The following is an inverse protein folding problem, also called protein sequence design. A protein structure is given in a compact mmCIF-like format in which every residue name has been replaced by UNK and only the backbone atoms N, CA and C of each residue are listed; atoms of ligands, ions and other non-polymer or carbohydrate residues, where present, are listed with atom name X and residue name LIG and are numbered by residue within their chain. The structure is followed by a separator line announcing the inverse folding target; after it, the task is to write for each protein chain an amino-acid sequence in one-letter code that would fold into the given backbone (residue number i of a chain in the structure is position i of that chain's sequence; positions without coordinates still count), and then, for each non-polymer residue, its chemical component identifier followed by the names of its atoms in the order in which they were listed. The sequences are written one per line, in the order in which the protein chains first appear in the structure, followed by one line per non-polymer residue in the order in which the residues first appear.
data_IF_599050634696
#
_entry.id   IF_599050634696
#
_cell.length_a   1.000
_cell.length_b   1.000
_cell.length_c   1.000
_cell.angle_alpha   90.00
_cell.angle_beta   90.00
_cell.angle_gamma   90.00
#
_symmetry.space_group_name_H-M   'P 1'
#
loop_
_entity.id
_entity.type
_entity.pdbx_description
1 polymer ?
#
# COMPACT_ATOMS: atom_id res chain seq x y z
N UNK A 1 7.67 -33.67 -0.19
CA UNK A 1 6.82 -32.53 -0.56
C UNK A 1 7.95 -30.97 0.26
N UNK A 2 8.68 -30.55 -0.66
CA UNK A 2 8.49 -28.60 -0.36
C UNK A 2 7.41 -28.66 0.12
N UNK A 3 7.75 -27.13 1.72
CA UNK A 3 7.14 -26.35 2.47
C UNK A 3 6.51 -25.54 1.31
N UNK A 4 5.19 -25.04 1.23
CA UNK A 4 4.58 -23.65 0.44
C UNK A 4 5.53 -22.46 1.21
N UNK A 5 6.53 -22.00 0.21
CA UNK A 5 6.68 -20.52 0.42
C UNK A 5 5.33 -19.26 0.23
N UNK A 6 5.24 -18.38 0.78
CA UNK A 6 4.13 -17.73 0.55
C UNK A 6 5.15 -15.81 1.25
N UNK A 7 4.57 -15.27 0.34
CA UNK A 7 4.84 -14.29 0.35
C UNK A 7 3.44 -13.00 0.74
N UNK A 8 3.53 -12.36 1.85
CA UNK A 8 2.22 -11.55 1.94
C UNK A 8 2.58 -10.04 2.20
N UNK A 9 1.73 -9.49 1.07
CA UNK A 9 1.72 -7.74 1.40
C UNK A 9 0.67 -7.48 2.35
N UNK A 10 0.84 -6.74 3.34
CA UNK A 10 0.16 -6.89 4.27
C UNK A 10 -0.16 -5.14 4.59
N UNK A 11 -1.22 -4.61 3.17
CA UNK A 11 -1.54 -3.24 2.99
C UNK A 11 -2.32 -3.03 3.39
N UNK A 12 -2.96 -1.57 4.11
CA UNK A 12 -3.33 -1.37 4.52
C UNK A 12 -4.99 -1.24 3.89
N UNK A 13 -4.85 -1.24 2.47
CA UNK A 13 -5.52 -0.84 1.37
C UNK A 13 -6.08 -1.97 0.65
N UNK A 14 -5.57 -2.81 0.58
CA UNK A 14 -5.38 -4.17 -0.18
C UNK A 14 -4.01 -5.08 0.42
N UNK A 15 -4.39 -6.38 0.68
CA UNK A 15 -3.90 -7.42 1.15
C UNK A 15 -3.25 -8.46 -0.06
N UNK A 16 -1.99 -8.76 -0.89
CA UNK A 16 -1.80 -9.44 -1.69
C UNK A 16 -0.79 -10.76 -1.19
N UNK A 17 -1.10 -11.89 -1.92
CA UNK A 17 -0.47 -13.17 -1.64
C UNK A 17 0.45 -13.66 -2.67
N UNK A 18 1.64 -13.78 -2.35
CA UNK A 18 2.19 -14.42 -3.32
C UNK A 18 3.26 -16.15 -3.13
N UNK A 19 2.96 -16.94 -4.18
CA UNK A 19 3.26 -18.44 -3.70
C UNK A 19 4.19 -18.41 -4.73
N UNK A 20 5.20 -18.85 -4.18
CA UNK A 20 6.25 -19.65 -4.88
C UNK A 20 6.19 -20.98 -6.04
N UNK A 21 6.45 -19.75 -7.52
CA UNK A 21 6.41 -20.63 -8.45
C UNK A 21 4.98 -20.89 -9.25
N UNK A 22 4.25 -19.76 -8.61
CA UNK A 22 2.54 -19.31 -9.08
C UNK A 22 2.47 -18.09 -9.13
N UNK A 23 3.41 -16.93 -8.88
CA UNK A 23 3.02 -15.26 -8.49
C UNK A 23 2.45 -15.00 -7.52
N UNK A 24 1.84 -14.21 -7.65
CA UNK A 24 0.60 -13.20 -7.25
C UNK A 24 -0.33 -13.65 -7.08
N UNK A 25 -1.26 -14.87 -6.33
CA UNK A 25 -2.20 -15.61 -6.47
C UNK A 25 -3.78 -15.29 -5.79
N UNK A 26 -3.35 -13.85 -5.12
CA UNK A 26 -4.75 -13.71 -4.07
C UNK A 26 -4.69 -11.73 -4.21
N UNK A 27 -5.09 -10.52 -4.32
CA UNK A 27 -5.48 -9.52 -4.24
C UNK A 27 -7.09 -9.08 -3.79
N UNK A 28 -7.28 -8.73 -2.64
CA UNK A 28 -8.22 -8.42 -2.08
C UNK A 28 -8.04 -7.37 -1.25
N UNK A 29 -9.27 -6.21 -0.99
CA UNK A 29 -9.25 -5.51 -0.05
C UNK A 29 -8.99 -6.10 1.68
N UNK A 30 -8.45 -5.02 2.09
CA UNK A 30 -8.36 -4.96 3.51
C UNK A 30 -8.93 -5.07 4.60
N UNK A 31 -10.64 -5.20 4.44
CA UNK A 31 -11.36 -5.11 4.94
C UNK A 31 -12.49 -6.25 5.62
N UNK A 32 -12.89 -6.20 6.81
CA UNK A 32 -13.59 -7.17 7.62
C UNK A 32 -14.99 -6.49 8.00
N UNK A 33 -16.25 -7.26 7.49
CA UNK A 33 -17.30 -6.80 8.16
C UNK A 33 -17.25 -8.07 9.44
N UNK A 34 -18.05 -7.60 10.81
CA UNK A 34 -18.41 -8.47 11.52
C UNK A 34 -19.33 -7.81 12.19
N UNK A 35 -20.09 -9.13 12.59
CA UNK A 35 -21.69 -8.68 13.60
C UNK A 35 -20.98 -7.82 14.86
N UNK A 36 -21.37 -6.63 15.46
CA UNK A 36 -20.75 -6.39 16.70
C UNK A 36 -21.61 -7.07 18.16
N UNK A 37 -22.25 -7.45 18.16
CA UNK A 37 -23.06 -8.00 19.16
C UNK A 37 -22.45 -9.33 19.24
N UNK A 38 -22.41 -10.11 18.23
CA UNK A 38 -21.63 -11.51 18.29
C UNK A 38 -20.10 -12.02 17.93
N UNK A 39 -19.60 -10.73 17.61
CA UNK A 39 -18.26 -10.53 16.61
C UNK A 39 -18.06 -12.19 16.01
N UNK A 40 -19.05 -12.01 15.12
CA UNK A 40 -19.04 -13.17 14.10
C UNK A 40 -18.80 -12.75 13.02
N UNK A 41 -17.55 -12.84 11.94
CA UNK A 41 -17.64 -12.74 11.02
C UNK A 41 -18.46 -13.04 9.66
N UNK A 42 -18.71 -11.64 9.05
CA UNK A 42 -19.66 -12.19 8.03
C UNK A 42 -19.51 -11.82 6.63
N UNK A 43 -18.34 -10.90 6.42
CA UNK A 43 -17.49 -11.01 5.51
C UNK A 43 -16.18 -10.68 5.52
N UNK A 44 -15.11 -10.84 4.13
CA UNK A 44 -13.83 -10.30 4.18
C UNK A 44 -13.45 -9.97 2.85
N UNK A 45 -12.70 -9.60 2.29
CA UNK A 45 -12.02 -8.95 1.13
C UNK A 45 -13.20 -7.97 0.68
N UNK A 46 -13.03 -8.26 -0.63
CA UNK A 46 -14.35 -7.45 -1.92
C UNK A 46 -15.97 -7.47 -1.19
N UNK A 47 -16.38 -8.85 -0.44
CA UNK A 47 -17.51 -8.62 -0.02
C UNK A 47 -17.73 -7.59 1.20
N UNK A 48 -17.10 -7.53 1.98
CA UNK A 48 -16.87 -7.08 3.07
C UNK A 48 -16.45 -5.23 2.61
N UNK A 49 -15.87 -4.91 1.75
CA UNK A 49 -15.76 -3.46 0.77
C UNK A 49 -17.10 -2.84 0.41
N UNK A 50 -17.80 -4.12 -0.62
CA UNK A 50 -19.17 -3.12 -0.74
C UNK A 50 -20.06 -3.02 0.58
N UNK A 51 -20.01 -3.73 2.01
CA UNK A 51 -20.68 -3.34 2.56
C UNK A 51 -20.32 -1.84 3.33
N UNK A 52 -19.20 -1.31 3.17
CA UNK A 52 -18.69 0.22 3.80
C UNK A 52 -19.68 1.10 3.60
N UNK A 53 -19.90 1.78 4.67
CA UNK A 53 -21.19 2.81 4.41
C UNK A 53 -22.61 2.34 3.94
N UNK A 54 -22.68 1.04 4.01
CA UNK A 54 -24.18 0.07 3.88
C UNK A 54 -24.39 -0.63 4.56
N UNK A 55 -24.10 -0.50 6.06
CA UNK A 55 -24.22 -1.08 7.01
C UNK A 55 -25.70 -1.15 7.83
N UNK A 56 -26.46 -1.95 8.67
CA UNK A 56 -27.11 -1.45 9.55
C UNK A 56 -26.75 -1.21 10.77
N UNK A 57 -26.90 -1.00 11.99
CA UNK A 57 -26.22 -0.43 13.12
C UNK A 57 -25.27 -1.76 13.89
N UNK A 58 -25.85 -3.36 13.49
CA UNK A 58 -25.21 -4.05 14.46
C UNK A 58 -24.20 -4.84 13.47
N UNK A 59 -24.03 -4.09 12.21
CA UNK A 59 -22.74 -4.98 11.36
C UNK A 59 -21.91 -3.88 10.79
N UNK A 60 -20.31 -4.01 10.85
CA UNK A 60 -19.92 -2.86 11.56
C UNK A 60 -18.68 -3.56 10.16
N UNK A 61 -18.22 -3.07 8.91
CA UNK A 61 -17.22 -2.97 8.03
C UNK A 61 -16.19 -2.12 8.30
N UNK A 62 -14.75 -2.84 8.94
CA UNK A 62 -13.48 -2.34 9.65
C UNK A 62 -12.43 -3.10 8.22
N UNK A 63 -11.19 -1.64 8.17
CA UNK A 63 -10.12 -1.71 7.94
C UNK A 63 -9.35 -2.08 9.42
N UNK A 64 -8.86 -3.60 9.74
CA UNK A 64 -7.93 -3.60 11.07
C UNK A 64 -6.46 -3.16 10.48
N UNK A 65 -6.03 -2.59 9.92
CA UNK A 65 -4.63 -2.01 9.22
C UNK A 65 -5.00 -1.04 9.31
N UNK A 66 -4.29 0.58 9.90
CA UNK A 66 -4.29 1.48 9.45
C UNK A 66 -2.90 2.13 9.47
N UNK A 67 -2.68 2.93 8.32
CA UNK A 67 -1.17 3.87 8.31
C UNK A 67 -0.14 2.83 8.56
N UNK A 68 -0.42 1.46 7.45
CA UNK A 68 1.33 0.81 8.19
C UNK A 68 0.97 -0.64 9.01
N UNK A 69 0.19 -0.14 10.48
CA UNK A 69 -0.18 -0.63 11.58
C UNK A 69 -1.15 -1.58 11.74
N UNK A 70 -1.25 -2.69 12.87
CA UNK A 70 -2.34 -3.55 13.22
C UNK A 70 -3.23 -2.28 13.73
N UNK A 71 -4.31 -2.11 13.71
CA UNK A 71 -5.34 -1.24 14.35
C UNK A 71 -6.13 -2.27 15.57
N UNK A 72 -6.66 -3.43 14.91
CA UNK A 72 -7.49 -4.83 15.69
C UNK A 72 -6.74 -6.04 15.57
N UNK A 73 -5.91 -6.18 16.26
CA UNK A 73 -5.22 -7.85 16.43
C UNK A 73 -5.64 -9.12 15.94
N UNK A 74 -6.91 -9.14 16.43
CA UNK A 74 -7.88 -10.60 16.80
C UNK A 74 -8.44 -10.01 15.27
N UNK A 75 -9.52 -9.01 14.50
CA UNK A 75 -9.84 -9.02 12.87
C UNK A 75 -8.51 -9.20 12.34
N UNK A 76 -7.36 -9.19 12.82
CA UNK A 76 -6.47 -9.31 11.50
C UNK A 76 -6.03 -10.53 11.40
N UNK A 77 -5.56 -11.32 12.32
CA UNK A 77 -5.42 -12.60 12.78
C UNK A 77 -6.30 -13.58 11.63
N UNK A 78 -7.85 -13.32 12.10
CA UNK A 78 -8.88 -13.76 11.51
C UNK A 78 -8.90 -13.55 10.11
N UNK A 79 -8.23 -11.59 10.00
CA UNK A 79 -8.31 -11.77 8.13
C UNK A 79 -6.96 -12.71 7.37
N UNK A 80 -5.83 -12.66 8.15
CA UNK A 80 -4.75 -13.81 7.35
C UNK A 80 -4.78 -15.33 7.40
N UNK A 81 -5.62 -15.51 8.14
CA UNK A 81 -6.38 -16.90 8.56
C UNK A 81 -6.92 -16.56 7.21
N UNK A 82 -7.70 -15.99 7.24
CA UNK A 82 -9.05 -16.57 6.12
C UNK A 82 -7.65 -16.40 4.66
N UNK A 83 -7.27 -15.38 4.46
CA UNK A 83 -6.46 -15.24 3.32
C UNK A 83 -5.21 -16.79 2.42
N UNK A 84 -4.70 -16.62 4.15
CA UNK A 84 -4.15 -17.55 3.68
C UNK A 84 -4.64 -19.42 3.35
N UNK A 85 -6.01 -19.08 3.57
CA UNK A 85 -6.84 -20.61 3.50
C UNK A 85 -7.33 -20.22 1.92
N UNK A 86 -7.40 -19.38 1.74
CA UNK A 86 -8.11 -19.04 0.19
C UNK A 86 -6.49 -19.30 -0.83
N UNK A 87 -5.75 -18.92 -0.03
CA UNK A 87 -4.54 -19.07 -1.17
C UNK A 87 -4.45 -19.90 -1.66
N UNK A 88 -4.11 -21.14 -0.53
CA UNK A 88 -3.40 -22.50 -0.58
C UNK A 88 -4.37 -24.03 -0.13
N UNK A 89 -5.51 -23.54 0.05
CA UNK A 89 -6.66 -24.52 0.50
C UNK A 89 -6.99 -24.38 1.99
N UNK A 90 -7.73 -24.96 2.64
CA UNK A 90 -8.24 -25.50 3.46
C UNK A 90 -7.65 -26.95 3.98
N UNK A 91 -6.99 -27.78 3.06
CA UNK A 91 -6.45 -28.74 3.58
C UNK A 91 -5.07 -28.95 3.45
N UNK A 92 -3.98 -28.11 4.31
CA UNK A 92 -2.69 -28.19 4.48
C UNK A 92 -2.24 -29.40 4.79
N UNK A 93 -1.59 -30.40 4.71
CA UNK A 93 -0.47 -31.19 4.92
C UNK A 93 0.68 -31.13 6.02
N UNK A 94 1.23 -29.46 5.21
CA UNK A 94 2.34 -28.72 5.97
C UNK A 94 2.15 -27.92 6.32
N UNK A 95 1.94 -26.97 7.58
CA UNK A 95 2.29 -25.36 7.69
C UNK A 95 3.43 -24.54 6.39
N UNK A 96 3.01 -23.69 6.11
CA UNK A 96 3.64 -22.36 5.47
C UNK A 96 4.73 -22.18 6.13
N UNK A 97 5.93 -21.91 5.07
CA UNK A 97 6.59 -20.80 5.60
C UNK A 97 6.24 -19.41 5.12
N UNK A 98 5.96 -18.21 5.52
CA UNK A 98 5.61 -16.91 5.24
C UNK A 98 6.21 -15.56 5.48
N UNK A 99 6.48 -14.95 4.55
CA UNK A 99 7.49 -13.90 4.72
C UNK A 99 6.25 -12.70 4.47
N UNK A 100 6.32 -11.69 5.46
CA UNK A 100 5.39 -10.72 5.69
C UNK A 100 6.32 -9.21 5.39
N UNK A 101 6.08 -8.13 4.81
CA UNK A 101 6.68 -6.91 5.04
C UNK A 101 5.87 -6.36 6.02
N UNK A 102 6.05 -5.16 6.30
CA UNK A 102 6.54 -4.03 7.06
C UNK A 102 7.03 -2.50 6.86
N UNK A 103 6.34 -1.32 6.52
CA UNK A 103 6.61 -0.05 6.89
C UNK A 103 8.09 -0.06 7.55
N UNK A 104 9.10 1.04 7.17
CA UNK A 104 10.62 1.07 7.51
C UNK A 104 10.33 1.74 8.89
N UNK A 105 9.61 2.44 9.43
CA UNK A 105 9.22 3.10 10.32
C UNK A 105 8.44 2.08 11.14
N UNK A 106 8.30 1.24 11.68
CA UNK A 106 7.77 0.80 12.35
C UNK A 106 8.80 0.35 13.70
N UNK A 107 7.78 0.25 14.50
CA UNK A 107 8.41 -0.19 16.35
C UNK A 107 8.97 -1.96 16.15
N UNK A 108 9.67 -2.24 17.27
CA UNK A 108 10.14 -3.49 17.33
C UNK A 108 8.50 -4.49 17.76
N UNK A 109 7.72 -3.55 18.75
CA UNK A 109 6.72 -3.96 19.22
C UNK A 109 5.61 -4.09 17.77
N UNK A 110 5.07 -3.49 17.11
CA UNK A 110 4.67 -3.63 16.02
C UNK A 110 5.51 -4.68 15.26
N UNK A 111 6.45 -5.10 15.07
CA UNK A 111 7.41 -5.84 14.22
C UNK A 111 6.49 -7.40 14.56
N UNK A 112 6.94 -7.61 16.24
CA UNK A 112 6.27 -8.35 16.47
C UNK A 112 5.01 -8.82 16.95
N UNK A 113 3.96 -7.79 16.81
CA UNK A 113 2.48 -8.40 16.49
C UNK A 113 2.26 -8.42 15.10
N UNK A 114 2.96 -8.24 13.97
CA UNK A 114 2.65 -8.91 12.63
C UNK A 114 3.36 -10.67 12.59
N UNK A 115 4.20 -10.69 13.34
CA UNK A 115 4.73 -12.26 13.25
C UNK A 115 3.90 -12.85 14.03
N UNK A 116 3.72 -12.31 15.08
CA UNK A 116 2.76 -12.89 15.96
C UNK A 116 1.24 -13.14 15.59
N UNK A 117 0.59 -12.57 14.62
CA UNK A 117 -0.58 -12.50 14.11
C UNK A 117 -0.28 -13.58 12.82
N UNK A 118 0.57 -13.60 11.89
CA UNK A 118 0.61 -14.59 11.31
C UNK A 118 1.38 -15.93 11.63
N UNK A 119 1.97 -15.84 12.94
CA UNK A 119 2.37 -17.13 13.35
C UNK A 119 0.63 -17.95 13.88
N UNK A 120 -0.43 -17.61 14.12
CA UNK A 120 -1.20 -17.53 14.58
C UNK A 120 -2.34 -17.83 13.81
N UNK A 121 -2.48 -17.20 12.32
CA UNK A 121 -2.97 -17.57 11.35
C UNK A 121 -2.44 -18.83 10.45
N UNK A 122 -1.61 -19.63 10.85
CA UNK A 122 -0.88 -20.88 10.77
C UNK A 122 0.29 -20.74 9.75
N UNK A 123 1.19 -20.02 9.99
CA UNK A 123 2.37 -20.23 9.60
C UNK A 123 3.37 -20.48 10.25
N UNK A 124 4.63 -21.35 9.89
CA UNK A 124 5.70 -22.44 10.71
C UNK A 124 6.16 -21.68 11.19
N UNK A 125 6.74 -20.81 10.02
CA UNK A 125 7.64 -19.77 10.64
C UNK A 125 7.54 -18.16 9.84
N UNK A 126 7.94 -17.14 10.50
CA UNK A 126 7.50 -15.74 9.77
C UNK A 126 8.91 -15.55 9.81
N UNK A 127 9.30 -14.28 8.21
CA UNK A 127 9.93 -14.13 8.13
C UNK A 127 10.16 -12.51 8.29
N UNK A 128 10.02 -11.26 8.36
CA UNK A 128 9.90 -9.66 8.24
C UNK A 128 11.23 -9.45 6.98
N UNK A 129 10.25 -8.44 6.31
CA UNK A 129 10.89 -7.66 5.39
C UNK A 129 10.53 -6.33 5.70
N UNK A 130 11.41 -5.26 5.17
CA UNK A 130 10.88 -3.87 5.05
C UNK A 130 10.09 -4.03 3.36
N UNK A 131 9.21 -3.36 4.01
CA UNK A 131 8.26 -2.61 2.67
C UNK A 131 9.65 -2.03 1.11
N UNK A 132 10.11 -1.02 1.57
CA UNK A 132 10.99 -0.63 0.36
C UNK A 132 11.38 -1.31 -0.06
N UNK A 133 12.62 -2.32 0.40
CA UNK A 133 13.28 -3.58 0.15
C UNK A 133 12.73 -4.65 -0.81
N UNK A 134 11.47 -4.74 -0.62
CA UNK A 134 10.71 -5.65 -1.09
C UNK A 134 10.10 -4.96 -2.20
N UNK A 135 9.42 -3.59 -2.29
CA UNK A 135 9.13 -3.22 -3.35
C UNK A 135 10.30 -2.88 -4.51
N UNK A 136 11.73 -2.52 -4.09
CA UNK A 136 12.55 -2.95 -4.86
C UNK A 136 13.12 -4.43 -5.80
N UNK A 137 12.91 -5.10 -4.80
CA UNK A 137 13.40 -6.35 -5.50
C UNK A 137 12.20 -6.82 -6.24
N UNK A 138 10.87 -6.69 -6.31
CA UNK A 138 9.97 -6.57 -7.05
C UNK A 138 9.58 -6.11 -7.78
N UNK A 139 10.21 -4.68 -8.08
CA UNK A 139 10.35 -3.63 -9.39
C UNK A 139 11.59 -4.25 -10.02
N UNK A 140 12.17 -5.38 -9.79
CA UNK A 140 13.66 -5.91 -10.33
C UNK A 140 15.03 -4.79 -10.54
N UNK A 141 15.24 -4.61 -9.19
CA UNK A 141 16.12 -3.86 -8.89
C UNK A 141 17.12 -4.51 -8.61
N UNK A 142 18.40 -4.50 -9.33
CA UNK A 142 19.74 -5.37 -8.48
C UNK A 142 20.06 -4.62 -7.24
N UNK A 143 19.60 -4.37 -5.87
CA UNK A 143 19.89 -3.86 -4.79
C UNK A 143 21.32 -4.66 -4.21
N UNK A 144 21.69 -5.45 -4.70
CA UNK A 144 23.22 -6.06 -4.51
C UNK A 144 24.26 -5.58 -4.51
N UNK A 145 24.66 -4.31 -5.59
CA UNK A 145 26.05 -3.48 -6.46
C UNK A 145 25.71 -2.20 -4.98
N UNK A 146 26.91 -2.25 -5.19
CA UNK A 146 27.34 -0.68 -3.98
C UNK A 146 26.92 0.54 -5.22
N UNK A 147 26.00 0.29 -5.39
CA UNK A 147 25.24 2.03 -6.19
C UNK A 147 23.81 2.15 -5.46
N UNK A 148 23.56 3.70 -5.39
CA UNK A 148 22.03 4.18 -4.78
C UNK A 148 21.39 3.84 -5.48
N UNK A 149 20.03 3.31 -5.15
CA UNK A 149 18.49 3.14 -5.81
C UNK A 149 17.93 3.87 -4.91
N UNK A 150 17.10 4.83 -5.00
CA UNK A 150 15.90 5.26 -4.56
C UNK A 150 14.92 4.94 -4.92
N UNK A 151 13.74 4.54 -3.55
CA UNK A 151 12.54 3.51 -4.35
C UNK A 151 11.45 4.75 -3.06
N UNK A 152 10.38 5.11 -3.94
CA UNK A 152 9.48 5.42 -2.92
C UNK A 152 8.05 4.50 -3.25
N UNK A 153 7.27 3.78 -2.05
CA UNK A 153 6.47 2.95 -2.47
C UNK A 153 5.20 3.86 -1.68
N UNK A 154 3.93 4.06 -2.50
CA UNK A 154 3.48 4.52 -1.87
C UNK A 154 1.99 3.67 -1.95
N UNK A 155 1.82 3.49 -0.50
CA UNK A 155 0.38 2.57 -0.51
C UNK A 155 -1.07 2.62 -0.25
N UNK A 156 -1.60 2.52 0.33
CA UNK A 156 -3.06 2.96 1.24
C UNK A 156 -2.75 3.72 2.33
N UNK A 157 -1.87 3.40 3.20
CA UNK A 157 -1.74 4.50 4.42
C UNK A 157 -0.10 4.60 4.87
N UNK A 158 0.72 4.04 4.37
CA UNK A 158 1.83 5.00 4.25
C UNK A 158 2.19 5.08 3.10
N UNK A 159 3.45 5.67 3.01
CA UNK A 159 4.63 6.25 1.56
C UNK A 159 5.92 6.03 2.27
N UNK A 160 6.92 5.14 2.12
CA UNK A 160 8.04 4.21 2.49
C UNK A 160 8.41 4.62 1.60
N UNK A 161 10.47 5.90 1.92
CA UNK A 161 10.85 6.05 0.73
C UNK A 161 12.36 5.64 1.16
N UNK A 162 13.10 4.88 0.59
CA UNK A 162 14.68 4.51 0.84
C UNK A 162 15.49 4.65 -0.14
N UNK A 163 16.71 4.93 0.87
CA UNK A 163 17.90 4.82 -0.51
C UNK A 163 18.52 3.07 -0.15
N UNK A 164 18.70 2.16 -1.29
CA UNK A 164 18.88 0.98 -1.34
C UNK A 164 20.35 0.82 -1.66
N UNK A 165 21.46 0.47 -1.08
CA UNK A 165 23.09 -0.39 -1.63
C UNK A 165 23.39 -1.54 -0.99
N UNK A 166 24.09 -2.15 -1.92
CA UNK A 166 24.61 -3.04 -1.11
C UNK A 166 23.75 -4.32 -0.42
N UNK A 167 22.51 -4.81 -0.68
CA UNK A 167 21.00 -5.01 -0.21
C UNK A 167 20.31 -4.60 1.23
N UNK A 168 20.89 -3.80 1.61
CA UNK A 168 20.45 -2.89 2.64
C UNK A 168 20.15 -1.39 2.13
N UNK A 169 19.37 -0.60 3.64
CA UNK A 169 18.36 0.52 3.20
C UNK A 169 20.12 1.07 4.34
N UNK A 170 19.82 2.01 3.62
CA UNK A 170 21.03 3.69 3.83
C UNK A 170 20.36 4.46 4.32
N UNK A 171 19.70 4.92 4.13
CA UNK A 171 18.94 6.13 4.26
C UNK A 171 17.42 5.71 4.37
N UNK A 172 16.08 6.01 5.16
CA UNK A 172 15.14 5.58 5.18
C UNK A 172 13.76 6.54 5.98
N UNK A 173 12.41 6.94 5.67
CA UNK A 173 11.73 7.65 6.06
C UNK A 173 10.39 7.37 5.53
N UNK A 174 9.73 6.86 6.53
CA UNK A 174 8.13 6.65 6.25
C UNK A 174 7.10 7.25 7.07
N UNK A 175 6.24 8.13 6.13
CA UNK A 175 5.48 9.15 6.76
C UNK A 175 3.94 8.43 6.20
N UNK A 176 2.72 8.91 7.09
CA UNK A 176 1.48 8.69 7.45
C UNK A 176 0.51 9.02 6.43
N UNK A 177 1.16 9.48 4.84
CA UNK A 177 0.26 10.22 4.10
C UNK A 177 0.78 9.33 2.47
N UNK A 178 -0.72 8.85 1.99
CA UNK A 178 -0.64 8.06 0.95
C UNK A 178 -2.28 8.07 0.77
N UNK A 179 -2.43 6.86 0.10
CA UNK A 179 -3.95 6.59 -0.79
C UNK A 179 -5.17 6.62 -0.44
N UNK A 180 -5.03 6.68 1.22
CA UNK A 180 -6.28 7.24 1.57
C UNK A 180 -6.23 8.31 2.39
N UNK A 181 -5.12 9.36 2.13
CA UNK A 181 -5.00 10.82 2.84
C UNK A 181 -5.77 11.46 1.54
N UNK A 182 -4.78 10.72 0.26
CA UNK A 182 -6.10 11.59 -0.76
C UNK A 182 -7.72 11.30 -0.95
N UNK A 183 -7.54 10.47 -0.71
CA UNK A 183 -9.69 9.94 -0.70
C UNK A 183 -9.95 10.94 0.39
N UNK A 184 -9.67 10.83 1.75
CA UNK A 184 -9.78 12.27 2.42
C UNK A 184 -9.69 13.91 2.11
N UNK A 185 -8.85 13.95 1.36
CA UNK A 185 -8.52 15.24 1.01
C UNK A 185 -9.26 15.24 0.14
N UNK A 186 -10.26 14.66 -1.28
CA UNK A 186 -10.90 14.49 -1.82
C UNK A 186 -12.68 14.87 -1.24
N UNK A 187 -12.89 14.03 -0.03
CA UNK A 187 -13.86 13.85 0.57
C UNK A 187 -13.86 15.69 0.89
N UNK A 188 -12.99 15.56 2.20
CA UNK A 188 -12.74 17.20 2.49
C UNK A 188 -13.43 19.09 1.41
N UNK A 189 -12.55 18.38 0.14
CA UNK A 189 -12.63 19.23 -1.24
C UNK A 189 -14.00 19.50 -1.37
N UNK A 190 -15.07 18.18 -1.57
CA UNK A 190 -16.57 18.39 -1.92
C UNK A 190 -17.21 19.02 -1.39
N UNK A 191 -16.82 18.43 0.17
CA UNK A 191 -17.74 19.01 1.54
C UNK A 191 -17.78 20.49 0.99
N UNK A 192 -16.38 21.54 0.90
CA UNK A 192 -16.34 22.78 1.01
C UNK A 192 -16.74 23.26 -0.44
N UNK A 193 -16.18 22.61 -1.39
CA UNK A 193 -16.50 23.58 -2.59
C UNK A 193 -17.78 23.15 -3.08
N UNK A 194 -18.16 21.77 -2.86
CA UNK A 194 -19.44 21.78 -3.46
C UNK A 194 -20.61 21.75 -3.11
N UNK A 195 -20.35 21.97 -1.75
CA UNK A 195 -21.68 21.28 -0.43
C UNK A 195 -22.17 20.23 -0.57
N UNK A 196 -20.98 19.21 -1.24
CA UNK A 196 -21.11 17.56 -1.17
C UNK A 196 -21.25 16.49 -0.36
N UNK A 197 -21.82 15.78 0.18
CA UNK A 197 -21.58 15.01 1.13
C UNK A 197 -20.98 13.61 0.47
N UNK A 198 -19.74 12.98 0.36
CA UNK A 198 -19.29 12.08 -0.11
C UNK A 198 -18.41 11.15 0.74
N UNK A 199 -19.13 9.04 0.16
CA UNK A 199 -18.23 8.28 0.86
C UNK A 199 -16.74 7.75 0.59
N UNK A 200 -16.48 7.19 1.21
CA UNK A 200 -14.40 7.21 0.65
C UNK A 200 -14.80 6.32 -0.45
N UNK A 201 -15.51 5.50 -0.58
CA UNK A 201 -15.54 4.52 -2.34
C UNK A 201 -15.95 5.71 -3.70
N UNK A 202 -16.49 6.49 -3.59
CA UNK A 202 -16.55 8.14 -4.27
C UNK A 202 -15.62 8.48 -4.28
N UNK A 203 -14.82 8.55 -2.88
CA UNK A 203 -13.51 9.40 -3.43
C UNK A 203 -12.78 8.76 -4.09
N UNK A 204 -12.13 7.56 -3.51
CA UNK A 204 -11.66 6.55 -4.14
C UNK A 204 -11.73 6.70 -5.81
N UNK A 205 -12.92 6.58 -5.86
CA UNK A 205 -13.92 6.38 -7.84
C UNK A 205 -13.14 7.75 -8.14
N UNK A 206 -13.52 9.21 -7.52
CA UNK A 206 -12.96 10.37 -8.32
C UNK A 206 -10.99 10.28 -8.45
N UNK A 207 -10.25 9.51 -7.28
CA UNK A 207 -9.29 9.61 -7.60
C UNK A 207 -8.66 8.88 -8.56
N UNK A 208 -9.30 7.78 -8.84
CA UNK A 208 -8.66 6.74 -10.05
C UNK A 208 -8.77 7.52 -11.58
N UNK A 209 -9.77 8.07 -11.36
CA UNK A 209 -11.13 8.57 -12.82
C UNK A 209 -10.14 9.99 -13.23
N UNK A 210 -10.13 10.82 -12.05
CA UNK A 210 -9.91 11.93 -12.80
C UNK A 210 -9.18 12.75 -11.84
N UNK A 211 -8.02 11.83 -10.62
CA UNK A 211 -7.18 12.43 -9.60
C UNK A 211 -6.06 12.95 -10.47
N UNK A 212 -5.43 14.23 -9.97
CA UNK A 212 -4.02 14.66 -10.62
C UNK A 212 -3.48 15.27 -9.97
N UNK A 213 -2.16 14.58 -9.72
CA UNK A 213 -1.38 15.31 -8.39
C UNK A 213 -0.43 16.68 -9.62
N UNK A 214 -0.40 17.16 -10.95
CA UNK A 214 0.26 17.93 -11.28
C UNK A 214 -0.27 18.45 -12.59
N UNK A 215 -0.86 19.63 -13.07
CA UNK A 215 -1.35 20.11 -13.85
C UNK A 215 -1.28 19.84 -15.54
N UNK A 216 -2.39 19.09 -16.03
CA UNK A 216 -2.76 17.94 -17.06
C UNK A 216 -2.98 19.36 -18.27
N UNK A 217 -2.68 18.63 -19.61
CA UNK A 217 -2.85 19.27 -21.02
C UNK A 217 -4.36 19.50 -21.33
N UNK A 218 -4.99 18.07 -21.06
CA UNK A 218 -6.46 18.19 -21.12
C UNK A 218 -7.29 17.77 -20.01
N UNK A 219 -8.32 18.43 -19.72
CA UNK A 219 -9.21 18.63 -18.54
C UNK A 219 -9.72 17.23 -18.75
N UNK A 220 -9.74 16.61 -17.45
CA UNK A 220 -10.56 15.26 -17.38
C UNK A 220 -11.76 15.69 -16.40
N UNK A 221 -13.21 14.98 -16.94
CA UNK A 221 -14.04 15.42 -15.90
C UNK A 221 -15.14 13.85 -15.73
N UNK A 222 -15.87 13.68 -14.40
CA UNK A 222 -16.76 13.06 -13.75
C UNK A 222 -17.60 13.65 -12.93
N UNK A 223 -19.21 12.94 -13.69
CA UNK A 223 -19.96 13.42 -12.61
C UNK A 223 -20.16 12.51 -11.38
N UNK A 224 -20.35 12.82 -10.11
CA UNK A 224 -20.01 12.65 -8.93
C UNK A 224 -21.31 12.86 -8.42
N UNK A 225 -22.19 11.80 -7.68
CA UNK A 225 -23.35 11.77 -6.95
C UNK A 225 -23.11 12.09 -5.62
N UNK A 226 -23.91 12.52 -4.72
CA UNK A 226 -23.54 12.44 -2.98
C UNK A 226 -24.83 13.27 -2.70
N UNK A 227 -24.64 13.52 -1.35
CA UNK A 227 -25.94 14.28 -0.65
C UNK A 227 -25.68 15.78 -0.17
N UNK A 228 -26.53 16.69 -1.02
CA UNK A 228 -26.83 18.28 -0.73
C UNK A 228 -26.42 18.35 1.01
N UNK A 229 -25.26 19.05 1.07
CA UNK A 229 -25.39 19.47 2.76
C UNK A 229 -26.34 20.78 3.06
N UNK A 230 -26.55 21.44 2.21
CA UNK A 230 -27.62 22.26 2.53
C UNK A 230 -28.90 21.61 2.27
N UNK A 231 -29.68 20.98 1.50
CA UNK A 231 -31.05 20.40 1.16
C UNK A 231 -31.37 19.20 1.56
N UNK A 232 -30.12 18.28 1.98
CA UNK A 232 -30.09 16.91 2.43
C UNK A 232 -30.72 16.07 1.37
N UNK A 233 -30.91 16.76 0.04
CA UNK A 233 -31.45 15.75 -0.69
C UNK A 233 -30.09 15.41 -1.71
N UNK A 234 -30.31 13.90 -2.56
CA UNK A 234 -29.17 13.87 -3.38
C UNK A 234 -29.29 15.16 -4.47
N UNK A 235 -27.52 15.19 -4.91
CA UNK A 235 -27.34 16.25 -5.76
C UNK A 235 -26.08 15.46 -6.98
N UNK A 236 -26.35 15.55 -7.83
CA UNK A 236 -24.80 15.52 -9.02
C UNK A 236 -24.30 16.87 -9.17
N UNK A 237 -22.68 16.50 -8.97
CA UNK A 237 -22.01 17.65 -9.42
C UNK A 237 -20.79 17.37 -10.26
N UNK A 238 -20.25 17.59 -11.83
CA UNK A 238 -19.16 17.57 -12.27
C UNK A 238 -18.17 18.13 -11.50
N UNK A 239 -16.98 16.85 -11.82
CA UNK A 239 -16.03 17.28 -10.77
C UNK A 239 -14.52 17.58 -12.12
N UNK A 240 -13.28 18.20 -12.12
CA UNK A 240 -12.74 18.04 -12.88
C UNK A 240 -10.89 17.81 -11.80
N UNK A 241 -10.10 17.23 -13.41
CA UNK A 241 -8.94 16.87 -12.73
C UNK A 241 -8.16 18.09 -12.57
N UNK A 242 -8.38 19.59 -12.76
CA UNK A 242 -7.98 20.48 -11.64
C UNK A 242 -8.48 20.69 -10.30
N UNK A 243 -9.78 20.34 -10.12
CA UNK A 243 -10.05 20.40 -8.88
C UNK A 243 -9.50 19.18 -7.84
N UNK A 244 -9.05 18.29 -8.26
CA UNK A 244 -8.32 16.99 -7.97
C UNK A 244 -7.07 17.34 -7.37
N UNK A 245 -6.22 18.18 -8.16
CA UNK A 245 -5.17 19.01 -8.24
C UNK A 245 -4.82 19.91 -6.72
N UNK A 246 -5.55 20.83 -7.21
CA UNK A 246 -6.39 21.62 -5.89
C UNK A 246 -6.24 20.67 -4.50
N UNK A 247 -7.47 19.77 -4.63
CA UNK A 247 -8.00 18.83 -3.60
C UNK A 247 -6.09 18.34 -3.12
N UNK A 248 -5.80 17.71 -3.72
CA UNK A 248 -4.46 16.67 -3.75
C UNK A 248 -2.98 17.58 -3.20
N UNK A 249 -3.06 19.00 -3.56
CA UNK A 249 -1.76 19.81 -3.45
C UNK A 249 -0.84 19.24 -1.81
N UNK A 250 -1.94 19.39 -0.63
CA UNK A 250 -1.17 19.42 0.44
C UNK A 250 -1.06 18.00 0.72
N UNK A 251 -1.23 16.85 0.64
CA UNK A 251 -0.89 15.68 0.65
C UNK A 251 0.39 15.41 -0.27
N UNK A 252 0.16 15.43 -1.61
CA UNK A 252 1.09 15.51 -2.65
C UNK A 252 2.68 16.43 -2.24
N UNK A 253 2.43 17.32 -1.82
CA UNK A 253 3.58 18.39 -1.42
C UNK A 253 4.19 17.75 -0.25
N UNK A 254 3.87 16.83 0.71
CA UNK A 254 4.11 16.46 1.66
C UNK A 254 5.23 15.09 1.22
N UNK A 255 4.49 14.15 0.57
CA UNK A 255 5.50 13.01 -0.14
C UNK A 255 6.66 13.75 -0.86
N UNK A 256 6.54 15.06 -1.21
CA UNK A 256 7.59 16.06 -1.91
C UNK A 256 9.11 15.86 -1.09
N UNK A 257 8.44 16.68 0.10
CA UNK A 257 8.86 17.06 1.06
C UNK A 257 9.92 15.39 1.90
N UNK A 258 9.32 14.79 2.04
CA UNK A 258 9.33 13.75 2.10
C UNK A 258 10.52 12.89 1.51
N UNK A 259 10.66 12.83 0.00
CA UNK A 259 11.65 12.56 -0.82
C UNK A 259 12.95 13.74 -0.63
N UNK A 260 12.58 14.91 -0.42
CA UNK A 260 13.71 16.16 -0.63
C UNK A 260 14.70 15.30 0.73
N UNK A 261 13.95 15.24 1.91
CA UNK A 261 14.68 14.94 3.25
C UNK A 261 15.61 14.07 2.98
N UNK A 262 14.89 12.80 2.39
CA UNK A 262 15.63 11.24 2.43
C UNK A 262 16.76 11.63 1.35
N UNK A 263 16.50 12.50 0.30
CA UNK A 263 17.67 12.87 -0.43
C UNK A 263 19.07 13.54 0.15
N UNK A 264 18.48 14.69 0.73
CA UNK A 264 19.53 15.94 1.43
C UNK A 264 20.13 14.88 2.91
N UNK A 265 20.00 13.68 3.21
CA UNK A 265 20.80 13.02 4.24
C UNK A 265 21.24 11.53 3.27
N UNK A 266 20.92 11.41 2.14
CA UNK A 266 21.64 10.37 1.26
C UNK A 266 23.40 10.79 1.11
N UNK A 267 24.43 9.70 1.60
CA UNK A 267 26.03 10.47 0.90
C UNK A 267 26.27 10.31 -0.63
N UNK A 268 26.83 11.49 -0.30
CA UNK A 268 26.97 11.84 -1.82
C UNK A 268 27.32 11.12 -3.15
N UNK A 269 28.45 10.03 -3.31
CA UNK A 269 28.24 9.35 -3.83
C UNK A 269 26.82 8.34 -4.09
N UNK A 270 25.92 7.90 -3.43
CA UNK A 270 24.77 7.33 -3.90
C UNK A 270 23.73 8.62 -4.04
N UNK A 271 23.68 9.30 -3.81
CA UNK A 271 23.10 10.46 -4.31
C UNK A 271 22.91 10.78 -5.98
N UNK A 272 24.60 11.07 -6.47
CA UNK A 272 24.77 10.89 -8.03
C UNK A 272 24.61 9.27 -8.39
N UNK A 273 24.63 8.31 -7.84
CA UNK A 273 24.08 6.99 -8.44
C UNK A 273 22.36 7.65 -8.95
N UNK A 274 21.44 8.10 -7.61
CA UNK A 274 19.91 8.52 -7.74
C UNK A 274 20.29 9.38 -9.28
N UNK A 275 21.06 10.26 -9.27
CA UNK A 275 20.85 11.33 -10.23
C UNK A 275 20.75 10.77 -11.67
N UNK A 276 21.90 9.74 -11.84
CA UNK A 276 21.68 9.42 -13.22
C UNK A 276 20.21 7.96 -13.32
N UNK A 277 20.05 7.40 -12.32
CA UNK A 277 19.42 6.33 -12.27
C UNK A 277 17.64 6.00 -12.10
N UNK A 278 17.76 7.94 -11.63
CA UNK A 278 16.19 8.38 -11.49
C UNK A 278 15.44 7.33 -9.96
N UNK A 279 14.53 8.20 -9.57
CA UNK A 279 13.25 7.72 -8.57
C UNK A 279 12.63 6.64 -9.18
N UNK A 280 12.27 5.43 -8.52
CA UNK A 280 11.41 4.43 -8.88
C UNK A 280 10.10 4.43 -7.69
N UNK A 281 9.12 5.30 -8.37
CA UNK A 281 7.81 5.04 -7.91
C UNK A 281 6.79 3.31 -7.78
N UNK A 282 6.66 3.16 -6.55
CA UNK A 282 5.82 1.78 -6.33
C UNK A 282 4.37 2.00 -5.50
N UNK A 283 3.63 0.99 -5.04
CA UNK A 283 2.76 0.87 -4.25
C UNK A 283 1.15 1.70 -5.29
N UNK A 284 -0.10 1.34 -4.73
CA UNK A 284 -1.15 1.55 -5.29
C UNK A 284 -1.45 3.15 -5.69
N UNK A 285 -0.80 4.23 -4.79
CA UNK A 285 -0.66 5.52 -4.74
C UNK A 285 0.31 6.28 -5.77
N UNK A 286 1.22 5.72 -6.39
CA UNK A 286 2.34 5.72 -7.40
C UNK A 286 1.05 5.77 -9.09
N UNK A 287 0.30 5.64 -8.53
CA UNK A 287 -1.06 5.08 -9.99
C UNK A 287 -1.43 6.85 -10.12
N UNK A 288 -1.58 7.43 -9.20
CA UNK A 288 -1.88 8.84 -9.29
C UNK A 288 -1.33 9.35 -10.44
N UNK A 289 -1.87 9.83 -11.42
CA UNK A 289 -1.91 10.58 -12.94
C UNK A 289 -1.18 11.89 -12.10
N UNK A 290 0.10 12.48 -13.10
CA UNK A 290 0.75 13.69 -12.80
C UNK A 290 1.63 13.46 -11.62
N UNK A 291 1.79 12.33 -10.62
CA UNK A 291 2.95 11.82 -9.40
C UNK A 291 4.44 11.89 -9.81
N UNK A 292 4.56 11.34 -10.81
CA UNK A 292 6.00 11.43 -11.38
C UNK A 292 6.62 13.03 -11.82
N UNK A 293 5.52 13.35 -12.46
CA UNK A 293 5.64 14.51 -12.88
C UNK A 293 6.11 16.06 -11.96
N UNK A 294 5.25 15.77 -10.77
CA UNK A 294 5.37 15.97 -9.67
C UNK A 294 6.87 15.94 -9.15
N UNK A 295 7.02 15.12 -8.86
CA UNK A 295 8.49 14.43 -8.21
C UNK A 295 9.80 15.11 -9.28
N UNK A 296 9.57 14.72 -10.34
CA UNK A 296 10.55 15.27 -11.13
C UNK A 296 10.92 16.71 -11.46
N UNK A 297 9.67 17.55 -11.51
CA UNK A 297 9.66 19.00 -11.41
C UNK A 297 9.95 19.65 -10.05
N UNK A 298 10.00 19.04 -8.98
CA UNK A 298 10.53 19.19 -8.09
C UNK A 298 11.69 18.72 -7.62
N UNK A 299 12.41 17.87 -7.83
CA UNK A 299 13.79 16.79 -7.89
C UNK A 299 14.88 17.34 -8.44
N UNK A 300 13.83 17.44 -9.97
CA UNK A 300 14.80 17.56 -11.03
C UNK A 300 15.74 16.31 -11.13
N UNK A 301 15.40 15.11 -10.29
CA UNK A 301 15.55 13.97 -10.76
C UNK A 301 14.71 12.89 -12.11
N UNK A 302 14.73 12.39 -12.76
CA UNK A 302 13.82 11.19 -13.47
C UNK A 302 13.30 10.34 -12.59
N UNK A 303 12.11 10.54 -12.52
CA UNK A 303 10.88 9.55 -11.27
C UNK A 303 10.17 8.71 -12.57
N UNK A 304 9.82 7.65 -11.87
CA UNK A 304 9.43 6.84 -12.49
C UNK A 304 8.77 5.90 -12.40
N UNK A 305 7.14 5.37 -12.42
CA UNK A 305 6.69 4.28 -11.82
C UNK A 305 7.03 2.74 -12.09
N UNK A 306 7.03 1.91 -11.67
CA UNK A 306 7.18 0.61 -11.76
C UNK A 306 6.09 -0.13 -13.25
N UNK A 307 6.64 -1.17 -13.94
CA UNK A 307 5.30 -1.51 -14.61
C UNK A 307 3.89 -1.94 -13.75
N UNK A 308 4.19 -2.56 -12.81
CA UNK A 308 3.21 -2.89 -11.65
C UNK A 308 3.59 -2.63 -10.58
N UNK A 309 3.53 -1.29 -10.17
CA UNK A 309 3.76 -0.92 -9.02
C UNK A 309 2.83 -1.35 -7.46
N UNK A 310 1.49 -2.09 -8.15
CA UNK A 310 0.76 -2.39 -7.03
C UNK A 310 1.17 -3.96 -6.59
N UNK A 311 1.73 -4.32 -6.93
CA UNK A 311 2.61 -6.13 -6.70
C UNK A 311 4.19 -6.11 -6.25
N UNK A 312 4.26 -5.09 -6.55
CA UNK A 312 5.93 -5.04 -6.64
C UNK A 312 6.48 -5.69 -5.17
N UNK A 313 5.66 -4.77 -4.40
CA UNK A 313 6.04 -5.13 -2.61
C UNK A 313 5.60 -7.21 -2.34
N UNK A 314 4.50 -7.70 -3.39
CA UNK A 314 3.94 -8.81 -2.61
C UNK A 314 4.99 -9.80 -3.83
N UNK A 315 5.89 -9.45 -4.60
CA UNK A 315 6.07 -10.18 -5.48
C UNK A 315 8.02 -9.93 -4.91
N UNK A 316 8.45 -9.12 -4.32
CA UNK A 316 9.76 -9.29 -3.73
C UNK A 316 9.80 -10.22 -2.41
N UNK A 317 8.51 -9.56 -1.43
CA UNK A 317 8.59 -10.29 -0.09
C UNK A 317 8.87 -11.64 -0.64
N UNK A 318 7.92 -12.10 -1.75
CA UNK A 318 7.88 -13.90 -2.42
C UNK A 318 9.44 -14.09 -2.58
N UNK A 319 10.08 -13.25 -3.15
CA UNK A 319 11.33 -13.68 -3.57
C UNK A 319 12.49 -13.69 -2.75
N UNK A 320 12.35 -12.55 -1.50
CA UNK A 320 12.85 -12.58 -0.44
C UNK A 320 12.85 -14.12 0.34
N UNK A 321 11.40 -14.92 0.91
CA UNK A 321 11.43 -15.90 1.06
C UNK A 321 11.91 -16.92 0.67
N UNK A 322 11.95 -17.31 -0.91
CA UNK A 322 12.70 -18.10 -1.92
C UNK A 322 14.31 -17.72 -1.76
N UNK A 323 14.74 -16.63 -1.84
CA UNK A 323 16.33 -16.31 -1.18
C UNK A 323 16.78 -16.92 0.28
N UNK A 324 15.86 -16.74 1.30
CA UNK A 324 16.13 -17.59 2.62
C UNK A 324 16.08 -19.08 2.61
N UNK A 325 15.23 -19.64 1.44
CA UNK A 325 14.98 -20.93 1.62
C UNK A 325 15.98 -21.36 1.17
N UNK A 326 17.16 -20.80 -0.15
CA UNK A 326 18.39 -21.23 -0.78
C UNK A 326 19.35 -21.31 -0.20
N UNK A 327 19.69 -20.01 0.95
CA UNK A 327 20.63 -19.78 1.54
C UNK A 327 20.89 -20.74 2.70
N UNK A 328 19.53 -21.54 2.95
CA UNK A 328 19.16 -22.39 4.02
C UNK A 328 19.70 -23.85 3.73
N UNK A 329 19.36 -24.30 2.14
CA UNK A 329 20.35 -25.39 1.70
C UNK A 329 21.33 -25.41 1.63
N UNK A 330 21.87 -24.55 0.88
CA UNK A 330 23.72 -24.45 0.62
C UNK A 330 24.67 -24.36 1.97
N UNK A 331 23.77 -23.73 3.39
CA UNK A 331 24.86 -24.00 4.66
C UNK A 331 24.64 -25.56 5.76
N UNK A 332 23.53 -26.22 4.84
CA UNK A 332 23.59 -27.72 5.09
C UNK A 332 24.34 -28.62 4.60
#
# INVERSE_FOLDING_TARGET
MLSTDIGIDLGTAIILVYIRGKGVVLKEPSVVAFDRDTNKIKAIGEEARLMLGRTPGNIVAVRPLRQGVISDYTVTEKMLKYFIQKAIGKRMLKKPRISVCVPSGVTEVEKKAVEDATLQAGAREVAIIEEPIAAAIGAGIDISRPCGNMIVDIGGGTTDIAVISLGGTVVSTSIKIAGDDFDEAIVRYMRKKHNLLIGERTAEDIKIKVGSAYPKAEVTTMNVRGRNLVTGLPKTVEVSSEETEEALREATSQIVEAVHSVLEKTPPELASDIADRGIVLTGGGSLLSGLEDLIEAKTGINTMTAEDPMTCVAIGTGKFIEFLAGYRDEVK
#
